data_IF_093667677873
#
_entry.id   IF_093667677873
#
_cell.length_a   1.000
_cell.length_b   1.000
_cell.length_c   1.000
_cell.angle_alpha   90.00
_cell.angle_beta   90.00
_cell.angle_gamma   90.00
#
_symmetry.space_group_name_H-M   'P 1'
#
loop_
_entity.id
_entity.type
_entity.pdbx_description
1 polymer ?
#
# COMPACT_ATOMS: atom_id res chain seq x y z
N UNK A 1 18.60 19.50 21.82
CA UNK A 1 18.56 19.12 20.32
C UNK A 1 18.15 17.86 20.32
N UNK A 2 17.19 17.56 19.26
CA UNK A 2 16.40 16.09 18.86
C UNK A 2 16.68 16.12 17.67
N UNK A 3 17.14 15.12 17.25
CA UNK A 3 16.97 14.54 15.58
C UNK A 3 16.31 13.30 15.52
N UNK A 4 14.98 13.59 14.39
CA UNK A 4 14.76 12.19 13.87
C UNK A 4 14.99 12.21 12.68
N UNK A 5 15.05 10.61 12.38
CA UNK A 5 15.28 10.61 10.93
C UNK A 5 14.68 9.11 10.38
N UNK A 6 14.49 9.23 9.24
CA UNK A 6 13.37 8.07 8.40
C UNK A 6 14.74 7.58 7.55
N UNK A 7 14.50 6.31 7.44
CA UNK A 7 15.23 5.24 6.27
C UNK A 7 15.35 5.97 4.96
N UNK A 8 15.76 5.45 4.15
CA UNK A 8 15.70 6.13 2.52
C UNK A 8 14.28 5.70 1.90
N UNK A 9 13.66 5.23 2.19
CA UNK A 9 12.10 5.45 1.89
C UNK A 9 11.36 5.82 2.81
N UNK A 10 11.68 5.91 4.03
CA UNK A 10 10.65 6.26 4.97
C UNK A 10 9.64 5.24 4.96
N UNK A 11 9.72 3.85 5.25
CA UNK A 11 8.97 2.89 4.96
C UNK A 11 8.65 2.77 6.41
N UNK A 12 9.17 3.13 7.62
CA UNK A 12 8.23 2.83 9.29
C UNK A 12 8.14 4.55 9.22
N UNK A 13 7.13 4.74 9.42
CA UNK A 13 6.41 6.11 9.83
C UNK A 13 6.93 6.81 11.09
N UNK A 14 7.06 7.93 10.58
CA UNK A 14 7.87 8.63 12.31
C UNK A 14 6.80 10.05 12.10
N UNK A 15 5.49 10.33 12.87
CA UNK A 15 4.84 11.34 12.78
C UNK A 15 5.27 12.28 14.43
N UNK A 16 5.38 13.47 13.86
CA UNK A 16 5.47 14.21 15.06
C UNK A 16 4.56 15.32 15.05
N UNK A 17 4.19 16.03 15.98
CA UNK A 17 3.83 17.34 15.96
C UNK A 17 4.99 18.15 17.05
N UNK A 18 4.92 19.85 17.17
CA UNK A 18 6.09 20.50 17.77
C UNK A 18 5.02 21.72 18.26
N UNK A 19 5.17 22.41 18.87
CA UNK A 19 5.16 23.94 19.24
C UNK A 19 6.82 24.85 19.90
N UNK A 20 6.50 25.83 20.82
CA UNK A 20 7.27 26.83 21.20
C UNK A 20 8.19 25.68 22.08
N UNK A 21 7.81 24.60 22.75
CA UNK A 21 7.56 23.96 24.09
C UNK A 21 8.39 22.63 24.45
N UNK A 22 7.95 22.08 22.94
CA UNK A 22 7.71 20.54 23.02
C UNK A 22 7.85 19.94 21.65
N UNK A 23 8.33 18.62 21.58
CA UNK A 23 7.88 17.87 20.68
C UNK A 23 7.75 16.31 20.84
N UNK A 24 6.43 16.36 19.69
CA UNK A 24 6.02 14.82 20.61
C UNK A 24 6.12 14.17 19.37
N UNK A 25 6.47 13.01 19.29
CA UNK A 25 6.81 11.91 18.14
C UNK A 25 6.46 10.46 18.20
N UNK A 26 6.01 9.86 17.34
CA UNK A 26 5.58 8.42 17.66
C UNK A 26 5.31 7.46 16.18
N UNK A 27 5.81 6.46 15.56
CA UNK A 27 5.48 5.35 15.14
C UNK A 27 3.96 5.45 14.49
N UNK A 28 3.22 5.53 15.42
CA UNK A 28 2.00 5.44 14.93
C UNK A 28 0.62 6.75 15.19
N UNK A 29 -0.04 6.99 14.34
CA UNK A 29 -0.72 8.17 14.50
C UNK A 29 -1.50 8.18 15.34
N UNK A 30 -2.52 7.32 16.29
CA UNK A 30 -2.88 7.08 17.10
C UNK A 30 -2.49 7.73 18.37
N UNK A 31 -1.16 7.33 18.69
CA UNK A 31 -0.41 7.48 19.78
C UNK A 31 -0.17 9.42 20.00
N UNK A 32 -0.59 9.84 18.71
CA UNK A 32 -0.51 11.57 19.52
C UNK A 32 -1.90 11.76 18.86
N UNK A 33 -2.57 11.09 18.06
CA UNK A 33 -4.25 11.17 18.38
C UNK A 33 -5.01 11.40 19.96
N UNK A 34 -4.33 10.24 20.82
CA UNK A 34 -4.72 9.79 21.82
C UNK A 34 -4.05 11.16 23.19
N UNK A 35 -3.11 11.72 22.66
CA UNK A 35 -2.34 12.95 23.65
C UNK A 35 -3.55 14.34 23.62
N UNK A 36 -3.90 14.45 24.70
CA UNK A 36 -5.07 16.07 24.83
C UNK A 36 -4.14 16.90 24.50
N UNK A 37 -3.55 17.49 24.34
CA UNK A 37 -2.78 18.19 24.15
C UNK A 37 -2.08 18.67 22.73
N UNK A 38 -2.35 17.29 21.64
CA UNK A 38 -2.02 17.38 20.35
C UNK A 38 -2.92 18.31 19.93
N UNK A 39 -3.33 18.90 19.38
CA UNK A 39 -4.38 19.75 18.78
C UNK A 39 -5.33 18.69 17.45
N UNK A 40 -6.36 18.81 17.53
CA UNK A 40 -7.22 17.61 16.42
C UNK A 40 -7.68 18.49 15.25
N UNK A 41 -7.46 19.90 14.56
CA UNK A 41 -7.59 20.79 13.99
C UNK A 41 -7.45 19.76 12.87
N UNK A 42 -8.77 19.96 12.12
CA UNK A 42 -9.30 19.10 10.49
C UNK A 42 -8.39 19.42 9.57
N UNK A 43 -7.26 18.97 8.78
CA UNK A 43 -6.85 19.12 7.90
C UNK A 43 -7.89 18.76 6.41
N UNK A 44 -8.29 19.64 6.06
CA UNK A 44 -9.35 19.12 4.75
C UNK A 44 -8.90 18.67 3.66
N UNK A 45 -7.10 19.08 3.18
CA UNK A 45 -6.72 18.92 2.09
C UNK A 45 -6.31 17.45 2.59
N UNK A 46 -5.78 17.03 3.87
CA UNK A 46 -5.26 15.45 4.07
C UNK A 46 -6.11 14.63 4.31
N UNK A 47 -7.75 14.87 4.81
CA UNK A 47 -8.77 13.91 4.65
C UNK A 47 -9.61 13.87 3.24
N UNK A 48 -9.66 14.68 2.56
CA UNK A 48 -10.17 14.67 0.62
C UNK A 48 -8.86 13.81 0.33
N UNK A 49 -7.34 13.98 0.08
CA UNK A 49 -6.79 13.06 -0.24
C UNK A 49 -6.35 11.38 0.26
N UNK A 50 -6.97 11.62 1.26
CA UNK A 50 -7.13 9.69 2.13
C UNK A 50 -8.24 9.63 1.45
N UNK A 51 -9.48 10.41 0.97
CA UNK A 51 -10.97 9.38 0.65
C UNK A 51 -10.36 9.18 -0.80
N UNK A 52 -9.76 10.11 -1.64
CA UNK A 52 -9.21 9.87 -3.06
C UNK A 52 -8.26 8.49 -3.29
N UNK A 53 -6.86 8.85 -2.71
CA UNK A 53 -6.21 7.97 -2.79
C UNK A 53 -5.83 6.52 -1.71
N UNK A 54 -6.68 6.62 -0.56
CA UNK A 54 -6.79 6.01 0.86
C UNK A 54 -5.67 6.32 1.43
N UNK A 55 -4.80 7.88 1.49
CA UNK A 55 -3.39 8.52 2.14
C UNK A 55 -3.46 9.96 1.56
N UNK A 56 -2.87 10.61 2.94
CA UNK A 56 -2.99 12.01 2.85
C UNK A 56 -1.92 12.28 1.50
N UNK A 57 -1.11 12.95 0.63
CA UNK A 57 -0.02 13.33 0.28
C UNK A 57 1.44 13.55 0.62
N UNK A 58 2.68 13.80 0.59
CA UNK A 58 3.92 14.43 1.02
C UNK A 58 3.77 14.06 2.58
N UNK A 59 4.32 15.17 3.26
CA UNK A 59 3.68 15.31 4.89
C UNK A 59 2.57 15.12 5.45
N UNK A 60 1.77 15.29 5.08
CA UNK A 60 0.50 15.75 5.58
C UNK A 60 -0.20 14.34 6.31
N UNK A 61 -0.74 14.81 7.49
CA UNK A 61 -1.81 13.91 7.49
C UNK A 61 -3.14 14.46 7.73
N UNK A 62 -4.31 13.80 8.62
CA UNK A 62 -5.64 14.27 8.62
C UNK A 62 -5.71 15.64 9.34
N UNK A 63 -4.53 16.06 10.25
CA UNK A 63 -4.35 16.83 11.24
C UNK A 63 -3.21 18.16 10.74
N UNK A 64 -3.61 19.37 10.94
CA UNK A 64 -2.83 20.60 10.68
C UNK A 64 -1.87 20.41 11.74
N UNK A 65 -0.96 20.47 11.45
CA UNK A 65 0.39 20.60 12.67
C UNK A 65 0.86 19.29 12.73
N UNK A 66 0.31 17.97 12.28
CA UNK A 66 0.28 17.01 12.53
C UNK A 66 1.21 16.02 11.04
N UNK A 67 2.48 16.46 10.94
CA UNK A 67 3.48 15.52 10.24
C UNK A 67 3.94 14.09 10.45
N UNK A 68 3.89 13.74 9.35
CA UNK A 68 5.12 12.51 8.76
C UNK A 68 6.39 12.62 8.45
N UNK A 69 6.95 12.39 8.52
CA UNK A 69 8.31 12.37 7.95
C UNK A 69 8.52 12.02 6.63
N UNK A 70 9.40 12.63 5.95
CA UNK A 70 8.82 12.37 4.18
C UNK A 70 10.50 10.61 4.17
N UNK A 71 10.38 10.65 3.09
CA UNK A 71 11.94 9.84 2.79
C UNK A 71 12.94 10.29 2.82
N UNK A 72 14.13 9.30 3.17
CA UNK A 72 15.27 9.95 3.72
C UNK A 72 15.78 11.82 4.38
N UNK A 73 14.78 11.27 5.28
CA UNK A 73 14.75 12.78 6.08
C UNK A 73 15.27 13.10 7.41
N UNK A 74 16.07 13.84 7.85
CA UNK A 74 16.98 14.23 8.95
C UNK A 74 15.88 15.64 9.60
N UNK A 75 15.09 15.55 10.04
CA UNK A 75 14.48 16.90 11.22
C UNK A 75 15.00 16.98 12.65
N UNK A 76 15.42 18.04 12.51
CA UNK A 76 16.38 18.37 13.73
C UNK A 76 15.59 19.96 14.57
N UNK A 77 14.85 19.65 16.20
CA UNK A 77 14.63 20.29 16.86
C UNK A 77 15.41 21.18 17.56
N UNK A 78 15.78 22.48 17.97
CA UNK A 78 15.93 23.00 18.67
C UNK A 78 15.95 24.09 18.94
N UNK A 79 16.55 24.83 20.36
CA UNK A 79 16.05 26.38 20.55
C UNK A 79 16.64 27.45 19.49
N UNK A 80 16.84 27.34 18.21
CA UNK A 80 17.30 28.44 17.28
C UNK A 80 16.16 28.20 16.13
N UNK A 81 15.51 27.23 16.71
CA UNK A 81 14.19 26.59 15.34
C UNK A 81 14.46 25.29 14.73
N UNK A 82 13.76 24.82 13.88
CA UNK A 82 13.56 23.47 13.57
C UNK A 82 14.20 23.61 11.88
N UNK A 83 14.98 22.61 11.70
CA UNK A 83 15.53 22.41 10.30
C UNK A 83 15.18 21.08 9.82
N UNK A 84 14.70 20.52 8.08
CA UNK A 84 14.27 19.48 7.84
C UNK A 84 15.65 19.68 6.59
N UNK A 85 16.41 18.00 6.34
CA UNK A 85 17.69 18.04 5.25
C UNK A 85 16.91 16.49 4.92
N UNK A 86 17.13 16.60 3.26
CA UNK A 86 16.93 15.34 2.98
C UNK A 86 18.75 14.61 2.46
N UNK A 87 19.05 13.14 3.21
CA UNK A 87 20.17 12.77 3.29
C UNK A 87 20.22 12.20 1.90
N UNK A 88 19.36 11.40 1.24
CA UNK A 88 19.56 10.48 0.03
C UNK A 88 18.23 11.19 -1.07
N UNK A 89 18.71 10.96 -2.24
CA UNK A 89 18.02 11.27 -3.48
C UNK A 89 17.83 10.81 -4.75
N UNK A 90 16.18 9.72 -4.10
CA UNK A 90 16.41 8.66 -5.27
C UNK A 90 16.49 9.24 -7.05
N UNK A 91 16.00 10.13 -7.07
CA UNK A 91 16.04 11.11 -8.04
C UNK A 91 16.94 11.25 -8.97
N UNK A 92 18.32 10.88 -8.03
CA UNK A 92 19.48 10.99 -8.20
C UNK A 92 20.46 9.34 -8.84
N UNK A 93 19.70 8.59 -8.29
CA UNK A 93 20.17 7.13 -9.29
C UNK A 93 20.65 6.95 -10.28
N UNK A 94 21.72 6.76 -10.95
CA UNK A 94 21.61 6.88 -12.51
C UNK A 94 21.35 5.43 -13.26
N UNK A 95 20.67 5.60 -14.33
CA UNK A 95 20.53 4.13 -15.11
C UNK A 95 21.66 3.52 -15.27
N UNK A 96 21.51 2.56 -15.24
CA UNK A 96 22.84 1.48 -15.88
C UNK A 96 22.81 1.42 -17.04
N UNK A 97 23.95 1.32 -17.71
CA UNK A 97 23.99 0.42 -18.94
C UNK A 97 24.54 -0.83 -18.58
N UNK A 98 23.40 -2.18 -19.10
CA UNK A 98 23.39 -3.57 -18.81
C UNK A 98 22.94 -4.05 -19.88
N UNK A 99 23.64 -5.31 -20.13
CA UNK A 99 21.98 -6.81 -20.74
C UNK A 99 20.89 -7.48 -20.19
N UNK A 100 19.61 -7.15 -20.52
CA UNK A 100 18.36 -8.01 -19.62
C UNK A 100 19.42 -9.33 -19.24
N UNK A 101 19.84 -10.01 -20.13
CA UNK A 101 20.51 -11.10 -18.59
C UNK A 101 21.57 -10.95 -17.99
N UNK A 102 21.97 -9.92 -17.46
CA UNK A 102 23.05 -9.39 -16.92
C UNK A 102 22.49 -8.41 -15.93
N UNK A 103 21.37 -7.61 -16.46
CA UNK A 103 19.96 -6.96 -15.05
C UNK A 103 19.03 -8.15 -14.72
N UNK A 104 18.79 -9.34 -14.94
CA UNK A 104 18.18 -10.28 -14.65
C UNK A 104 19.00 -11.29 -13.29
N UNK A 105 20.19 -11.94 -13.44
CA UNK A 105 21.38 -12.14 -13.08
C UNK A 105 21.54 -11.24 -11.42
N UNK A 106 21.95 -10.04 -11.40
CA UNK A 106 22.14 -9.21 -10.57
C UNK A 106 21.43 -8.65 -9.71
N UNK A 107 20.30 -8.92 -10.29
CA UNK A 107 18.29 -8.56 -9.50
C UNK A 107 18.16 -9.53 -8.57
N UNK A 108 18.59 -10.88 -9.07
CA UNK A 108 18.40 -11.93 -8.25
C UNK A 108 19.30 -12.54 -7.32
N UNK A 109 20.62 -11.75 -7.35
CA UNK A 109 22.03 -11.91 -6.58
C UNK A 109 21.74 -10.57 -5.42
N UNK A 110 21.38 -9.36 -5.90
CA UNK A 110 21.15 -8.26 -4.53
C UNK A 110 19.89 -8.62 -4.09
N UNK A 111 18.57 -9.20 -4.50
CA UNK A 111 17.72 -9.71 -3.87
C UNK A 111 18.04 -10.69 -2.92
N UNK A 112 18.74 -11.88 -3.15
CA UNK A 112 18.94 -13.07 -2.62
C UNK A 112 19.72 -12.52 -1.44
N UNK A 113 20.99 -11.59 -1.53
CA UNK A 113 21.11 -10.79 -0.63
C UNK A 113 20.49 -10.11 0.85
N UNK A 114 20.09 -9.31 0.13
CA UNK A 114 19.05 -8.63 0.53
C UNK A 114 17.73 -9.68 1.81
N UNK A 115 17.62 -10.69 1.44
CA UNK A 115 16.78 -11.92 1.85
C UNK A 115 17.53 -12.21 3.02
N UNK A 116 18.97 -12.52 2.61
CA UNK A 116 19.89 -12.88 3.58
C UNK A 116 20.31 -12.47 4.97
N UNK A 117 20.30 -11.08 4.68
CA UNK A 117 21.07 -9.86 5.68
C UNK A 117 19.98 -9.73 6.64
N UNK A 118 18.57 -9.96 6.29
CA UNK A 118 17.52 -9.52 6.94
C UNK A 118 17.00 -10.96 7.49
N UNK A 119 17.04 -12.36 6.96
CA UNK A 119 16.84 -13.98 7.29
C UNK A 119 18.09 -13.39 8.84
N UNK A 120 19.19 -13.02 8.75
CA UNK A 120 20.40 -13.21 9.65
C UNK A 120 20.54 -14.83 9.81
N UNK A 121 20.90 -15.28 11.36
CA UNK A 121 20.86 -17.09 11.52
C UNK A 121 19.43 -17.70 11.59
N UNK A 122 18.52 -17.05 11.31
CA UNK A 122 17.09 -17.88 11.48
C UNK A 122 17.04 -18.87 10.73
N UNK A 123 16.60 -19.92 11.28
CA UNK A 123 16.31 -21.36 10.66
C UNK A 123 14.84 -21.24 10.45
N UNK A 124 14.24 -20.81 11.40
CA UNK A 124 12.55 -21.16 11.32
C UNK A 124 12.14 -19.55 10.63
N UNK A 125 11.32 -19.78 10.10
CA UNK A 125 10.71 -18.39 9.36
C UNK A 125 9.45 -18.30 8.95
N UNK A 126 8.49 -17.72 9.06
CA UNK A 126 6.89 -17.12 8.85
C UNK A 126 6.88 -16.69 7.56
N UNK A 127 6.33 -16.77 6.59
CA UNK A 127 6.14 -16.11 5.70
C UNK A 127 4.53 -16.00 4.76
N UNK A 128 4.43 -14.64 4.43
CA UNK A 128 2.63 -15.00 3.93
C UNK A 128 3.12 -15.49 2.64
N UNK A 129 2.29 -16.26 1.90
CA UNK A 129 2.52 -16.82 0.36
C UNK A 129 1.37 -16.59 -0.14
N UNK A 130 1.26 -15.97 -1.31
CA UNK A 130 0.24 -16.03 -2.23
C UNK A 130 0.33 -16.43 -3.37
N UNK A 131 -0.87 -16.40 -4.09
CA UNK A 131 -0.71 -17.03 -5.80
C UNK A 131 -0.36 -16.52 -6.86
N UNK A 132 0.13 -14.94 -6.15
CA UNK A 132 1.47 -13.83 -7.44
C UNK A 132 2.96 -14.52 -6.90
N UNK A 133 3.76 -13.67 -7.91
CA UNK A 133 5.50 -13.73 -7.49
C UNK A 133 6.15 -13.43 -6.65
N UNK A 134 5.50 -12.22 -6.36
CA UNK A 134 6.13 -11.35 -4.85
C UNK A 134 6.26 -12.41 -3.63
N UNK A 135 5.29 -13.02 -2.92
CA UNK A 135 5.32 -13.62 -2.20
C UNK A 135 6.44 -14.68 -2.18
N UNK A 136 6.43 -15.47 -3.37
CA UNK A 136 6.42 -16.76 -3.89
C UNK A 136 8.13 -16.76 -3.96
N UNK A 137 8.68 -15.64 -4.39
CA UNK A 137 10.08 -14.79 -4.76
C UNK A 137 10.58 -14.63 -3.45
N UNK A 138 10.02 -14.56 -2.65
CA UNK A 138 11.18 -14.59 -1.07
C UNK A 138 11.00 -16.01 -0.67
N UNK A 139 9.73 -16.26 -0.40
CA UNK A 139 9.73 -17.63 -0.01
C UNK A 139 10.44 -18.94 -0.57
N UNK A 140 10.65 -18.21 -2.12
CA UNK A 140 12.13 -19.42 -2.85
C UNK A 140 13.11 -18.87 -2.17
N UNK A 141 13.41 -18.05 -1.78
CA UNK A 141 15.23 -17.17 -1.71
C UNK A 141 15.44 -18.27 -0.16
N UNK A 142 13.93 -18.24 0.72
CA UNK A 142 14.56 -18.41 1.85
C UNK A 142 14.15 -19.95 2.02
N UNK A 143 13.98 -20.57 1.73
CA UNK A 143 13.90 -22.07 1.28
C UNK A 143 15.20 -22.54 0.63
N UNK A 144 15.78 -21.87 -0.31
CA UNK A 144 17.40 -22.03 -1.06
C UNK A 144 18.02 -21.83 0.26
N UNK A 145 18.40 -21.00 0.54
CA UNK A 145 18.83 -20.14 1.93
C UNK A 145 18.99 -21.51 2.90
N UNK A 146 17.78 -22.44 2.92
CA UNK A 146 18.37 -23.88 4.28
C UNK A 146 17.28 -23.24 5.15
N UNK A 147 16.70 -22.21 5.27
CA UNK A 147 15.61 -21.64 6.23
C UNK A 147 14.41 -22.57 6.33
N UNK A 148 13.69 -23.34 7.05
CA UNK A 148 12.75 -23.70 7.50
C UNK A 148 10.79 -22.81 7.37
N UNK A 149 10.93 -23.02 6.46
CA UNK A 149 9.46 -21.92 5.80
C UNK A 149 8.41 -22.41 5.90
N UNK A 150 7.46 -21.38 7.06
CA UNK A 150 5.78 -22.19 7.66
C UNK A 150 5.32 -21.19 6.71
N UNK A 151 4.27 -21.42 5.42
CA UNK A 151 3.62 -20.06 4.65
C UNK A 151 1.92 -19.98 5.46
N UNK A 152 1.74 -18.68 5.56
CA UNK A 152 0.66 -18.54 5.47
C UNK A 152 -0.35 -17.83 4.67
N UNK A 153 -1.75 -18.19 4.16
CA UNK A 153 -2.12 -17.33 3.37
C UNK A 153 -3.84 -17.31 3.69
N UNK A 154 -4.17 -16.17 3.55
CA UNK A 154 -5.35 -15.58 4.18
C UNK A 154 -6.45 -15.09 2.70
N UNK A 155 -6.37 -15.88 1.88
CA UNK A 155 -7.32 -15.43 0.91
C UNK A 155 -8.64 -16.04 0.96
N UNK A 156 -9.81 -16.13 -0.03
CA UNK A 156 -10.86 -16.26 0.28
C UNK A 156 -10.60 -17.87 -0.18
N UNK A 157 -11.20 -19.02 0.16
CA UNK A 157 -11.31 -20.53 -0.42
C UNK A 157 -11.67 -20.63 -1.50
N UNK A 158 -11.26 -21.17 -2.27
CA UNK A 158 -11.04 -21.89 -4.08
C UNK A 158 -10.90 -20.15 -4.63
N UNK A 159 -10.20 -19.81 -4.11
CA UNK A 159 -9.66 -18.24 -5.18
C UNK A 159 -8.55 -19.12 -6.07
N UNK A 160 -7.91 -18.40 -6.75
CA UNK A 160 -6.53 -18.73 -7.27
C UNK A 160 -5.35 -18.11 -6.49
N UNK A 161 -5.97 -17.35 -6.06
CA UNK A 161 -4.23 -16.80 -4.99
C UNK A 161 -4.31 -18.40 -4.24
N UNK A 162 -5.50 -18.54 -3.30
CA UNK A 162 -4.60 -19.82 -2.06
C UNK A 162 -4.68 -21.08 -2.84
N UNK A 163 -5.49 -21.35 -4.58
CA UNK A 163 -4.91 -22.46 -4.93
C UNK A 163 -3.74 -22.80 -5.17
N UNK A 164 -3.10 -21.65 -6.17
CA UNK A 164 -1.78 -21.61 -6.62
C UNK A 164 -0.85 -21.19 -5.58
N UNK A 165 -1.37 -21.02 -4.56
CA UNK A 165 -0.03 -20.47 -2.71
C UNK A 165 0.29 -22.12 -2.56
N UNK A 166 -1.34 -22.58 -2.19
CA UNK A 166 -0.88 -24.62 -1.51
C UNK A 166 -0.20 -25.50 -2.69
N UNK A 167 -0.80 -25.03 -3.95
CA UNK A 167 0.06 -26.13 -4.84
C UNK A 167 1.74 -25.80 -4.98
N UNK A 168 2.20 -24.53 -4.64
CA UNK A 168 3.22 -24.18 -4.97
C UNK A 168 4.10 -24.62 -3.52
N UNK A 169 3.25 -24.42 -2.22
CA UNK A 169 3.68 -25.26 -0.67
C UNK A 169 4.13 -26.42 -0.83
N UNK A 170 2.94 -26.76 -1.46
CA UNK A 170 2.89 -28.62 -2.08
C UNK A 170 4.32 -28.90 -2.55
N UNK A 171 4.59 -28.66 -3.95
CA UNK A 171 5.56 -28.80 -4.80
C UNK A 171 6.95 -28.63 -4.18
N UNK A 172 7.27 -27.62 -3.58
CA UNK A 172 8.72 -27.56 -2.99
C UNK A 172 8.05 -28.42 -1.13
N UNK A 173 7.36 -28.56 -1.11
CA UNK A 173 7.62 -29.66 0.51
C UNK A 173 7.30 -28.76 2.03
N UNK A 174 6.69 -27.56 1.87
CA UNK A 174 6.56 -26.76 3.16
C UNK A 174 5.16 -26.43 3.53
N UNK A 175 4.86 -26.52 4.69
CA UNK A 175 3.63 -26.11 5.40
C UNK A 175 3.14 -24.98 5.10
N UNK A 176 1.12 -25.18 4.67
CA UNK A 176 0.57 -24.25 4.39
C UNK A 176 -0.28 -24.10 5.44
N UNK A 177 -0.32 -23.05 6.22
CA UNK A 177 -1.21 -22.46 7.29
C UNK A 177 -2.22 -21.76 6.35
N UNK A 178 -3.88 -21.83 5.87
CA UNK A 178 -4.52 -20.89 5.67
C UNK A 178 -5.29 -20.58 6.65
N UNK A 179 -5.44 -19.16 6.48
CA UNK A 179 -6.03 -18.20 7.97
C UNK A 179 -7.37 -17.95 7.46
N UNK A 180 -8.54 -18.82 8.58
CA UNK A 180 -10.34 -18.33 8.48
C UNK A 180 -10.62 -16.84 7.62
N UNK A 181 -10.94 -16.41 6.93
CA UNK A 181 -11.30 -15.29 6.79
C UNK A 181 -12.90 -15.30 6.95
N UNK A 182 -13.27 -14.85 8.02
CA UNK A 182 -14.41 -14.25 8.83
C UNK A 182 -15.10 -13.29 8.27
N UNK A 183 -16.22 -13.37 7.89
CA UNK A 183 -16.66 -12.20 7.42
C UNK A 183 -16.98 -11.00 8.22
N UNK A 184 -16.64 -9.68 8.43
CA UNK A 184 -16.39 -8.33 8.68
C UNK A 184 -16.44 -8.64 10.56
N UNK A 185 -15.22 -8.87 10.83
CA UNK A 185 -14.57 -8.82 12.17
C UNK A 185 -15.25 -7.53 12.85
N UNK A 186 -15.18 -7.11 13.80
CA UNK A 186 -15.73 -6.02 14.39
C UNK A 186 -14.56 -4.67 14.28
N UNK A 187 -13.18 -5.24 14.10
CA UNK A 187 -12.20 -4.44 14.30
C UNK A 187 -11.65 -4.71 13.07
N UNK A 188 -12.37 -4.75 11.91
CA UNK A 188 -11.59 -4.94 10.56
C UNK A 188 -10.35 -6.39 10.49
N UNK A 189 -10.44 -6.43 8.79
CA UNK A 189 -9.82 -7.62 8.42
C UNK A 189 -8.68 -7.64 9.11
N UNK A 190 -7.57 -6.68 9.05
CA UNK A 190 -6.65 -6.63 9.10
C UNK A 190 -5.87 -7.01 10.55
N UNK A 191 -6.58 -6.57 11.35
CA UNK A 191 -6.41 -6.54 13.00
C UNK A 191 -7.00 -8.07 13.71
N UNK A 192 -7.50 -8.74 12.92
CA UNK A 192 -8.54 -10.03 12.81
C UNK A 192 -6.96 -11.09 12.38
N UNK A 193 -6.32 -10.90 10.82
CA UNK A 193 -5.37 -11.70 10.25
C UNK A 193 -4.14 -11.51 11.87
N UNK A 194 -3.71 -10.16 11.48
CA UNK A 194 -3.07 -10.42 12.80
C UNK A 194 -2.65 -11.14 14.09
N UNK A 195 -4.22 -10.88 14.80
CA UNK A 195 -4.35 -11.51 15.97
C UNK A 195 -4.42 -13.22 15.52
N UNK A 196 -5.06 -13.70 14.49
CA UNK A 196 -4.94 -15.13 14.11
C UNK A 196 -3.70 -15.40 14.04
N UNK A 197 -2.69 -14.84 13.03
CA UNK A 197 -0.87 -15.17 13.43
C UNK A 197 -0.55 -14.87 14.73
N UNK A 198 -0.58 -14.36 15.63
CA UNK A 198 -0.12 -14.06 16.46
C UNK A 198 -0.50 -15.30 17.59
N UNK A 199 -1.95 -15.63 17.52
CA UNK A 199 -1.91 -16.62 18.09
C UNK A 199 -1.49 -17.86 17.74
N UNK A 200 -1.20 -17.97 16.72
CA UNK A 200 -0.70 -19.57 15.77
C UNK A 200 0.88 -19.30 16.43
N UNK A 201 1.14 -18.46 16.51
CA UNK A 201 2.84 -18.55 16.75
C UNK A 201 3.22 -18.91 18.19
N UNK A 202 1.89 -17.70 19.11
CA UNK A 202 2.11 -17.96 20.82
C UNK A 202 1.61 -20.10 20.91
N UNK A 203 1.07 -21.01 20.10
CA UNK A 203 0.54 -21.82 20.19
C UNK A 203 1.06 -22.79 19.67
N UNK A 204 2.67 -22.21 19.08
CA UNK A 204 3.66 -23.40 18.15
C UNK A 204 3.00 -23.50 16.90
N UNK A 205 2.06 -23.51 16.19
CA UNK A 205 1.36 -23.33 14.99
C UNK A 205 2.56 -23.21 14.18
N UNK A 206 2.85 -21.76 14.03
CA UNK A 206 4.08 -21.40 13.20
C UNK A 206 5.21 -21.27 14.18
N UNK A 207 6.51 -21.90 13.40
CA UNK A 207 7.08 -21.60 14.36
C UNK A 207 8.24 -20.77 13.53
N UNK A 208 9.28 -19.88 14.26
CA UNK A 208 9.80 -18.97 13.71
C UNK A 208 10.52 -18.62 14.78
N UNK A 209 12.53 -18.13 14.85
CA UNK A 209 13.60 -18.07 15.34
C UNK A 209 12.99 -16.59 15.82
N UNK A 210 12.41 -15.86 14.95
CA UNK A 210 11.83 -14.46 15.57
C UNK A 210 10.49 -14.54 15.32
N UNK A 211 9.81 -14.41 16.41
CA UNK A 211 8.57 -15.24 16.55
C UNK A 211 7.22 -13.80 16.44
N UNK A 212 8.30 -12.61 16.30
CA UNK A 212 7.81 -11.01 15.72
C UNK A 212 7.82 -10.98 14.28
N UNK A 213 8.88 -11.67 13.28
CA UNK A 213 9.10 -11.02 12.06
C UNK A 213 8.39 -12.07 11.45
N UNK A 214 7.45 -11.43 10.41
CA UNK A 214 6.54 -12.50 9.26
C UNK A 214 7.23 -11.29 8.00
N UNK A 215 7.50 -12.46 7.23
CA UNK A 215 7.62 -11.73 5.84
C UNK A 215 6.92 -11.61 4.41
N UNK A 216 6.79 -10.67 4.18
CA UNK A 216 5.58 -10.40 3.21
C UNK A 216 6.55 -10.14 1.94
N UNK A 217 5.35 -10.15 0.85
CA UNK A 217 5.48 -9.66 -0.88
C UNK A 217 5.15 -8.24 -0.90
N UNK A 218 4.89 -7.30 0.33
CA UNK A 218 4.43 -6.20 -0.21
C UNK A 218 5.57 -5.15 -0.76
N UNK A 219 5.14 -4.42 -2.13
CA UNK A 219 5.87 -3.77 -2.51
C UNK A 219 6.57 -4.59 -4.09
N UNK A 220 6.20 -5.62 -4.23
CA UNK A 220 6.82 -6.55 -5.04
C UNK A 220 6.44 -5.73 -6.77
N UNK A 221 4.68 -6.06 -6.84
CA UNK A 221 4.22 -5.73 -8.27
C UNK A 221 4.80 -4.18 -8.92
N UNK A 222 4.26 -3.08 -7.41
CA UNK A 222 4.85 -2.26 -8.05
C UNK A 222 6.14 -1.34 -8.41
N UNK A 223 7.04 -1.93 -6.97
CA UNK A 223 8.42 -2.00 -7.23
C UNK A 223 9.04 -2.60 -8.25
N UNK A 224 8.91 -3.79 -8.75
CA UNK A 224 9.74 -4.26 -9.70
C UNK A 224 8.82 -4.37 -11.02
N UNK A 225 7.70 -4.34 -11.10
CA UNK A 225 6.87 -4.87 -12.34
C UNK A 225 5.91 -3.37 -12.49
N UNK A 226 6.02 -2.57 -12.36
CA UNK A 226 5.55 -1.31 -12.34
C UNK A 226 3.82 -1.46 -12.97
N UNK A 227 3.06 -1.53 -11.99
CA UNK A 227 1.69 -2.23 -12.39
C UNK A 227 0.64 -1.29 -12.45
N UNK A 228 1.09 -0.16 -11.94
CA UNK A 228 0.32 1.40 -12.16
C UNK A 228 1.19 2.43 -13.00
N UNK A 229 2.11 1.55 -14.08
CA UNK A 229 2.52 2.21 -15.02
C UNK A 229 1.78 1.56 -16.40
N UNK A 230 1.30 2.57 -17.14
CA UNK A 230 0.80 2.12 -18.62
C UNK A 230 1.66 2.53 -19.77
N UNK A 231 1.77 2.55 -21.01
CA UNK A 231 1.95 3.00 -21.78
C UNK A 231 2.10 4.22 -22.40
N UNK A 232 0.07 4.11 -22.25
CA UNK A 232 -0.21 5.81 -22.26
C UNK A 232 0.23 6.66 -21.71
N UNK A 233 0.30 6.20 -19.84
CA UNK A 233 0.69 7.18 -18.88
C UNK A 233 2.13 7.16 -19.14
N UNK A 234 2.67 6.41 -19.51
CA UNK A 234 4.36 6.66 -19.75
C UNK A 234 4.39 8.06 -21.22
N UNK A 235 3.81 7.80 -22.36
CA UNK A 235 3.60 8.48 -23.39
C UNK A 235 3.17 10.23 -23.24
N UNK A 236 2.18 9.96 -22.37
CA UNK A 236 1.45 11.08 -21.87
C UNK A 236 2.73 12.52 -21.28
N UNK A 237 3.30 11.63 -20.28
CA UNK A 237 4.60 11.95 -19.28
C UNK A 237 5.57 12.37 -20.27
N UNK A 238 6.12 11.67 -20.71
CA UNK A 238 7.36 12.15 -22.17
C UNK A 238 7.07 13.11 -22.95
N UNK A 239 5.80 13.27 -23.33
CA UNK A 239 5.52 14.26 -24.04
C UNK A 239 5.47 15.54 -23.73
N UNK A 240 5.09 15.73 -21.90
CA UNK A 240 5.07 16.38 -21.35
C UNK A 240 3.32 17.06 -20.58
N UNK A 241 2.98 16.19 -21.11
CA UNK A 241 1.35 17.09 -20.92
C UNK A 241 1.15 16.14 -19.28
N UNK A 242 1.34 17.20 -18.36
CA UNK A 242 1.44 16.22 -16.55
C UNK A 242 -0.08 16.36 -16.76
N UNK A 243 -0.73 16.87 -17.31
CA UNK A 243 -2.01 17.09 -16.69
C UNK A 243 -2.84 16.31 -16.68
N UNK A 244 -2.67 15.77 -18.56
CA UNK A 244 -3.53 14.53 -19.32
C UNK A 244 -2.93 13.39 -18.04
N UNK A 245 -1.81 12.94 -18.40
CA UNK A 245 -1.02 12.12 -17.23
C UNK A 245 -1.57 11.54 -16.36
N UNK A 246 -2.17 12.72 -15.27
CA UNK A 246 -2.35 12.84 -13.98
C UNK A 246 -3.27 12.23 -13.95
N UNK A 247 -4.75 12.75 -15.32
CA UNK A 247 -5.88 12.51 -14.91
C UNK A 247 -6.03 10.63 -15.90
N UNK A 248 -5.02 10.38 -16.68
CA UNK A 248 -5.04 8.91 -17.01
C UNK A 248 -4.72 7.95 -15.80
N UNK A 249 -3.67 8.43 -14.79
CA UNK A 249 -3.45 7.83 -13.94
C UNK A 249 -4.82 7.71 -12.70
N UNK A 250 -5.60 8.65 -12.29
CA UNK A 250 -6.22 8.90 -11.18
C UNK A 250 -7.66 7.48 -12.41
N UNK A 251 -7.46 7.66 -13.71
CA UNK A 251 -8.57 6.97 -14.60
C UNK A 251 -8.02 5.02 -14.01
N UNK A 252 -6.88 4.98 -14.33
CA UNK A 252 -6.52 3.43 -14.18
C UNK A 252 -6.30 3.18 -12.75
N UNK A 253 -5.70 4.41 -11.79
CA UNK A 253 -6.10 3.04 -10.15
C UNK A 253 -7.12 3.76 -9.77
N UNK A 254 -8.38 3.87 -10.34
CA UNK A 254 -9.84 3.84 -9.78
C UNK A 254 -9.66 4.78 -8.54
N UNK A 255 -8.73 5.96 -8.60
CA UNK A 255 -8.60 6.94 -7.72
C UNK A 255 -9.69 8.01 -7.96
N UNK A 256 -10.55 8.26 -6.95
CA UNK A 256 -11.93 8.90 -7.13
C UNK A 256 -12.63 9.79 -6.06
N UNK A 257 -12.96 10.92 -6.09
CA UNK A 257 -13.75 11.51 -4.73
C UNK A 257 -15.45 11.78 -5.52
N UNK A 258 -16.28 11.48 -4.14
CA UNK A 258 -17.58 12.26 -4.47
C UNK A 258 -17.75 13.58 -4.38
N UNK A 259 -17.24 14.25 -5.03
CA UNK A 259 -17.25 15.86 -5.33
C UNK A 259 -18.93 16.38 -5.62
N UNK A 260 -20.05 15.30 -5.71
CA UNK A 260 -21.26 15.78 -5.26
C UNK A 260 -21.46 15.87 -3.80
N UNK A 261 -20.99 15.19 -3.05
CA UNK A 261 -20.85 15.52 -1.74
C UNK A 261 -20.61 17.55 -0.85
N UNK A 262 -19.60 17.49 -2.02
CA UNK A 262 -18.88 19.13 -1.50
C UNK A 262 -19.73 19.97 -1.70
N UNK A 263 -19.92 21.56 -1.20
CA UNK A 263 -20.58 22.48 -1.54
C UNK A 263 -20.05 23.06 -3.33
N UNK A 264 -20.65 23.05 -4.23
CA UNK A 264 -20.16 23.69 -5.32
C UNK A 264 -18.65 24.89 -5.65
N UNK A 265 -18.67 25.41 -4.81
CA UNK A 265 -17.52 26.65 -4.53
C UNK A 265 -16.46 25.22 -3.88
N UNK A 266 -16.82 24.38 -2.90
CA UNK A 266 -15.41 23.94 -2.66
C UNK A 266 -15.04 22.62 -3.85
N UNK A 267 -15.77 22.33 -4.84
CA UNK A 267 -15.31 21.02 -5.51
C UNK A 267 -14.09 21.45 -6.58
N UNK A 268 -13.82 22.53 -7.11
CA UNK A 268 -13.09 22.78 -7.76
C UNK A 268 -11.62 22.95 -7.18
N UNK A 269 -11.73 23.64 -5.72
CA UNK A 269 -10.81 23.88 -4.85
C UNK A 269 -10.07 22.20 -4.49
N UNK A 270 -11.09 21.43 -4.59
CA UNK A 270 -10.41 19.90 -3.98
C UNK A 270 -10.11 19.28 -5.27
N UNK A 271 -10.34 19.28 -6.44
CA UNK A 271 -9.70 18.74 -7.86
C UNK A 271 -8.91 19.23 -8.23
N UNK A 272 -8.12 20.63 -7.33
CA UNK A 272 -7.55 21.09 -7.79
C UNK A 272 -6.29 20.51 -6.81
N UNK A 273 -6.40 20.31 -5.66
CA UNK A 273 -6.00 20.16 -4.66
C UNK A 273 -4.77 19.17 -4.80
N UNK A 274 -5.77 17.61 -5.39
CA UNK A 274 -5.53 16.35 -6.04
C UNK A 274 -4.37 16.29 -6.89
N UNK A 275 -4.26 17.71 -8.12
CA UNK A 275 -3.41 17.55 -9.10
C UNK A 275 -2.26 18.29 -8.94
N UNK A 276 -2.37 19.58 -8.12
CA UNK A 276 -1.34 19.99 -7.14
C UNK A 276 -0.51 19.15 -6.55
N UNK A 277 -1.16 18.43 -5.71
CA UNK A 277 -0.56 17.24 -4.62
C UNK A 277 0.49 16.43 -5.79
N UNK A 278 -0.56 15.65 -6.20
CA UNK A 278 0.22 15.11 -7.34
C UNK A 278 2.00 15.70 -8.34
N UNK A 279 1.62 17.00 -8.87
CA UNK A 279 2.56 17.86 -9.13
C UNK A 279 3.72 17.65 -8.47
N UNK A 280 3.61 18.41 -7.29
CA UNK A 280 4.80 18.52 -6.49
C UNK A 280 5.03 17.51 -5.79
N UNK A 281 4.89 16.33 -5.92
CA UNK A 281 5.39 14.99 -5.50
C UNK A 281 6.65 14.47 -7.04
N UNK A 282 5.78 14.94 -7.71
CA UNK A 282 6.46 14.63 -9.29
C UNK A 282 7.43 15.68 -9.39
N UNK A 283 7.62 17.26 -8.87
CA UNK A 283 8.64 18.09 -9.47
C UNK A 283 9.64 17.62 -8.50
N UNK A 284 9.42 16.90 -6.99
CA UNK A 284 10.33 16.67 -5.82
C UNK A 284 11.10 15.92 -6.66
N UNK A 285 11.10 14.39 -7.45
CA UNK A 285 11.56 13.66 -8.16
C UNK A 285 11.98 13.75 -9.42
N UNK A 286 12.35 15.03 -10.05
CA UNK A 286 12.37 15.49 -11.31
C UNK A 286 13.58 14.31 -12.09
N UNK A 287 13.46 13.26 -12.27
CA UNK A 287 14.00 12.74 -13.06
C UNK A 287 14.19 12.43 -14.94
N UNK A 288 15.37 11.99 -15.35
CA UNK A 288 15.51 12.36 -16.68
C UNK A 288 14.48 11.82 -17.73
N UNK A 289 13.94 10.56 -17.17
CA UNK A 289 12.81 9.94 -17.96
C UNK A 289 11.82 10.33 -16.77
N UNK A 290 10.59 11.22 -16.72
CA UNK A 290 9.44 11.29 -16.24
C UNK A 290 8.54 9.53 -15.92
N UNK A 291 8.80 9.05 -16.45
CA UNK A 291 8.41 8.03 -16.14
C UNK A 291 8.64 7.30 -14.73
N UNK A 292 10.32 7.50 -14.43
CA UNK A 292 10.53 7.02 -13.46
C UNK A 292 10.32 8.43 -12.40
N UNK A 293 10.43 9.61 -12.20
CA UNK A 293 9.70 10.20 -11.68
C UNK A 293 8.17 9.82 -11.43
N UNK A 294 7.29 9.22 -12.04
CA UNK A 294 6.08 8.59 -11.54
C UNK A 294 6.37 7.25 -10.73
N UNK A 295 7.20 6.29 -11.16
CA UNK A 295 7.33 5.51 -10.29
C UNK A 295 8.12 5.83 -8.98
N UNK A 296 8.55 6.85 -8.79
CA UNK A 296 9.45 7.40 -7.55
C UNK A 296 8.13 7.97 -6.42
N UNK A 297 6.95 8.49 -7.02
CA UNK A 297 5.94 8.83 -6.71
C UNK A 297 4.87 7.99 -6.16
N UNK A 298 4.46 6.47 -6.48
CA UNK A 298 3.84 5.41 -6.72
C UNK A 298 5.02 4.91 -5.33
N UNK A 299 6.61 4.52 -5.26
CA UNK A 299 7.07 3.97 -3.91
C UNK A 299 6.87 5.15 -3.11
N UNK A 300 7.02 6.12 -2.74
CA UNK A 300 7.22 6.82 -1.91
C UNK A 300 5.65 7.51 -1.40
N UNK A 301 4.65 8.02 -2.03
CA UNK A 301 3.39 7.54 -1.49
C UNK A 301 2.29 6.58 -1.58
N UNK A 302 1.95 6.04 -2.35
CA UNK A 302 1.39 4.97 -2.57
C UNK A 302 1.59 3.92 -1.89
N UNK A 303 2.77 3.07 -2.39
CA UNK A 303 3.41 1.86 -1.37
C UNK A 303 3.44 2.37 -0.15
N UNK A 304 4.38 3.44 0.20
CA UNK A 304 4.77 3.45 1.76
C UNK A 304 3.78 3.34 2.45
N UNK A 305 2.81 4.38 1.74
CA UNK A 305 1.63 5.58 2.87
C UNK A 305 0.75 3.99 3.19
N UNK A 306 0.72 3.00 2.32
CA UNK A 306 -0.28 1.61 2.20
C UNK A 306 0.26 0.79 3.35
N UNK A 307 1.25 1.23 3.38
CA UNK A 307 2.21 0.36 4.88
C UNK A 307 1.64 0.90 5.97
N UNK A 308 1.35 2.12 6.55
CA UNK A 308 1.51 2.90 7.34
C UNK A 308 0.19 2.35 8.38
N UNK A 309 -1.05 2.35 7.39
CA UNK A 309 -2.19 1.45 7.93
C UNK A 309 -1.88 -0.19 8.11
N UNK A 310 -0.75 -0.25 7.94
CA UNK A 310 -0.59 -1.87 7.86
C UNK A 310 0.14 -2.15 9.21
N UNK A 311 1.01 -1.10 9.58
CA UNK A 311 2.10 -1.19 10.96
C UNK A 311 1.27 -0.53 12.18
N UNK A 312 0.66 0.13 11.86
CA UNK A 312 -1.00 0.77 13.14
C UNK A 312 -1.55 -0.75 14.06
N UNK A 313 -1.86 -1.77 12.71
CA UNK A 313 -2.48 -2.97 12.79
C UNK A 313 -1.49 -3.92 13.55
N UNK A 314 -0.43 -4.32 12.59
CA UNK A 314 0.83 -5.12 13.69
C UNK A 314 1.03 -4.82 15.01
N UNK A 315 0.99 -3.63 14.81
CA UNK A 315 2.37 -3.24 16.53
C UNK A 315 0.96 -3.58 17.70
N UNK A 316 -0.33 -3.34 17.20
CA UNK A 316 -1.08 -3.68 18.19
C UNK A 316 -1.00 -5.51 18.89
N UNK A 317 -0.18 -6.77 18.22
CA UNK A 317 0.12 -7.85 17.96
C UNK A 317 1.18 -7.90 18.31
N UNK A 318 2.17 -6.74 18.28
CA UNK A 318 3.63 -6.91 18.31
C UNK A 318 4.47 -8.07 17.86
N UNK A 319 3.65 -7.36 15.80
CA UNK A 319 4.11 -7.98 14.47
C UNK A 319 4.54 -7.38 13.69
N UNK A 320 5.40 -7.46 13.09
CA UNK A 320 6.92 -6.61 12.70
C UNK A 320 6.88 -7.09 10.93
N UNK A 321 6.58 -6.55 9.77
CA UNK A 321 7.08 -7.14 8.69
C UNK A 321 8.54 -7.26 8.12
N UNK A 322 9.03 -8.04 7.51
CA UNK A 322 10.48 -8.30 6.82
C UNK A 322 10.08 -8.05 5.11
N UNK A 323 10.19 -7.06 4.72
CA UNK A 323 10.16 -6.05 3.28
C UNK A 323 10.86 -6.27 2.37
N UNK A 324 11.54 -7.33 1.65
CA UNK A 324 12.90 -7.13 1.08
C UNK A 324 12.81 -6.44 -0.13
N UNK A 325 11.76 -6.32 -0.89
CA UNK A 325 11.16 -5.43 -2.06
C UNK A 325 11.37 -3.89 -1.78
N UNK A 326 11.18 -3.45 -0.32
CA UNK A 326 11.42 -2.09 0.41
C UNK A 326 13.21 -1.89 0.99
N UNK A 327 13.94 -2.95 0.77
CA UNK A 327 15.33 -2.95 0.60
C UNK A 327 15.96 -1.72 -0.25
N UNK A 328 16.70 -0.66 0.68
CA UNK A 328 16.87 0.34 -0.09
C UNK A 328 18.22 0.03 -1.45
N UNK A 329 19.35 -1.35 -1.21
CA UNK A 329 19.75 -1.56 -1.82
C UNK A 329 19.34 -2.21 -3.23
N UNK A 330 18.38 -3.00 -3.38
CA UNK A 330 17.72 -3.89 -3.95
C UNK A 330 16.60 -2.51 -4.87
N UNK A 331 16.38 -1.80 -4.41
CA UNK A 331 15.19 -0.72 -4.71
C UNK A 331 16.00 0.11 -5.55
N UNK A 332 17.32 0.89 -5.21
CA UNK A 332 18.46 1.21 -6.01
C UNK A 332 18.98 0.29 -7.06
N UNK A 333 19.12 -0.62 -7.07
CA UNK A 333 19.02 -1.35 -8.75
C UNK A 333 17.79 -1.18 -9.36
N UNK A 334 16.66 -1.49 -8.71
CA UNK A 334 15.36 -1.25 -9.81
C UNK A 334 15.68 -0.43 -10.34
N UNK A 335 15.41 1.04 -9.49
CA UNK A 335 15.55 2.27 -9.88
C UNK A 335 16.75 2.67 -10.80
N UNK A 336 17.59 1.76 -11.26
CA UNK A 336 18.83 2.16 -12.28
C UNK A 336 18.43 0.94 -13.64
N UNK A 337 17.70 0.37 -13.24
CA UNK A 337 17.24 -0.01 -14.51
C UNK A 337 15.93 0.35 -15.28
N UNK A 338 15.97 0.57 -16.75
CA UNK A 338 14.93 1.25 -18.06
C UNK A 338 13.51 1.15 -17.31
N UNK A 339 12.48 2.29 -17.60
CA UNK A 339 11.56 2.42 -16.88
C UNK A 339 10.52 1.43 -18.12
N UNK A 340 11.14 1.28 -19.62
CA UNK A 340 10.34 0.16 -20.47
C UNK A 340 10.30 -0.84 -20.20
N UNK A 341 11.82 -1.37 -19.99
CA UNK A 341 11.88 -2.56 -19.50
C UNK A 341 11.40 -2.71 -18.10
N UNK A 342 10.62 -2.33 -17.06
CA UNK A 342 9.98 -2.62 -15.73
C UNK A 342 8.69 -2.39 -16.36
N UNK A 343 8.56 -1.77 -17.01
CA UNK A 343 6.83 -1.84 -17.45
C UNK A 343 6.09 -3.36 -18.41
N UNK A 344 5.19 -3.29 -18.07
CA UNK A 344 4.02 -4.46 -18.27
C UNK A 344 4.74 -5.75 -17.52
N UNK A 345 5.05 -5.61 -16.51
CA UNK A 345 6.00 -6.97 -15.64
C UNK A 345 6.70 -7.48 -16.39
N UNK A 346 7.79 -7.10 -17.79
CA UNK A 346 8.52 -7.54 -18.96
C UNK A 346 10.08 -7.37 -17.80
N UNK A 347 10.72 -6.77 -17.38
CA UNK A 347 11.87 -7.23 -16.51
C UNK A 347 11.40 -8.48 -15.18
N UNK A 348 9.99 -7.94 -14.40
CA UNK A 348 9.39 -9.06 -13.45
C UNK A 348 9.44 -10.70 -14.05
N UNK A 349 9.09 -11.19 -15.26
CA UNK A 349 9.10 -12.09 -15.66
C UNK A 349 10.50 -12.53 -16.03
N UNK A 350 10.79 -12.06 -16.74
CA UNK A 350 12.28 -12.34 -17.10
C UNK A 350 13.29 -12.75 -15.91
N UNK A 351 13.28 -12.03 -14.50
CA UNK A 351 13.78 -11.58 -13.51
C UNK A 351 13.38 -13.44 -12.78
N UNK A 352 12.20 -13.67 -12.95
CA UNK A 352 11.54 -14.57 -12.40
C UNK A 352 11.88 -16.17 -12.75
N UNK A 353 12.06 -16.07 -14.00
CA UNK A 353 12.83 -16.96 -15.06
C UNK A 353 14.03 -17.71 -14.56
N UNK A 354 15.17 -16.85 -13.63
CA UNK A 354 16.15 -17.46 -12.95
C UNK A 354 15.85 -17.72 -11.69
N UNK A 355 14.52 -17.95 -11.05
CA UNK A 355 14.52 -18.63 -9.63
C UNK A 355 14.31 -20.55 -9.67
N UNK A 356 14.84 -20.77 -9.18
CA UNK A 356 14.75 -22.62 -9.18
C UNK A 356 12.85 -22.81 -9.83
N UNK A 357 13.55 -23.87 -10.86
CA UNK A 357 12.74 -24.71 -11.23
C UNK A 357 11.46 -25.07 -10.76
N UNK A 358 11.31 -25.59 -9.78
CA UNK A 358 10.47 -25.70 -8.91
C UNK A 358 9.17 -24.64 -8.32
N UNK A 359 10.06 -23.76 -8.62
CA UNK A 359 9.09 -21.81 -8.16
C UNK A 359 8.35 -21.90 -9.52
N UNK A 360 8.82 -21.98 -10.75
CA UNK A 360 8.40 -21.82 -12.07
C UNK A 360 7.58 -22.61 -12.57
N UNK A 361 7.60 -24.19 -11.83
CA UNK A 361 6.44 -25.27 -12.47
C UNK A 361 5.13 -24.92 -11.69
N UNK A 362 4.88 -23.79 -11.26
CA UNK A 362 3.27 -24.01 -10.77
C UNK A 362 2.83 -22.32 -10.90
N UNK A 363 1.48 -22.38 -11.64
CA UNK A 363 1.47 -21.31 -12.16
C UNK A 363 1.15 -19.67 -11.38
N UNK A 364 1.05 -18.72 -11.64
CA UNK A 364 1.32 -17.13 -11.00
C UNK A 364 -0.22 -16.63 -11.69
N UNK A 365 -0.29 -15.93 -10.79
CA UNK A 365 -1.26 -14.31 -11.37
C UNK A 365 -0.87 -13.66 -11.76
N UNK A 366 -1.35 -12.70 -12.84
CA UNK A 366 -0.86 -12.11 -13.52
C UNK A 366 -1.64 -11.25 -13.15
N UNK A 367 -1.75 -9.48 -13.43
CA UNK A 367 -2.59 -8.48 -13.41
C UNK A 367 -2.94 -8.28 -15.23
N UNK A 368 -4.01 -7.95 -15.17
CA UNK A 368 -4.92 -7.63 -16.49
C UNK A 368 -3.79 -6.96 -17.33
N UNK A 369 -3.71 -7.21 -18.93
CA UNK A 369 -3.06 -6.52 -19.55
C UNK A 369 -1.11 -6.27 -19.46
N UNK A 370 -0.73 -7.07 -18.38
CA UNK A 370 0.55 -7.33 -18.09
C UNK A 370 1.27 -8.66 -18.92
N UNK A 371 2.41 -9.20 -18.97
CA UNK A 371 2.85 -10.57 -19.33
C UNK A 371 2.10 -11.53 -18.66
N UNK A 372 1.68 -12.61 -19.41
CA UNK A 372 0.80 -14.02 -18.95
C UNK A 372 1.93 -14.41 -18.29
N UNK A 373 1.03 -15.56 -17.54
CA UNK A 373 1.66 -16.50 -16.90
C UNK A 373 2.02 -17.91 -17.88
N UNK A 374 2.86 -18.40 -18.42
CA UNK A 374 3.00 -19.61 -19.16
C UNK A 374 1.85 -20.68 -18.87
N UNK A 375 1.69 -20.87 -17.41
CA UNK A 375 1.22 -21.74 -17.07
C UNK A 375 -0.37 -21.58 -17.28
N UNK A 376 -0.91 -22.71 -17.92
CA UNK A 376 -2.45 -22.68 -17.39
C UNK A 376 -2.86 -22.45 -16.25
N UNK A 377 -3.93 -21.65 -15.85
CA UNK A 377 -4.53 -21.61 -14.45
C UNK A 377 -5.67 -22.47 -14.70
N UNK A 378 -6.45 -23.02 -13.68
CA UNK A 378 -7.89 -23.95 -13.40
C UNK A 378 -8.88 -22.44 -13.66
N UNK A 379 -9.93 -22.84 -14.65
CA UNK A 379 -10.85 -21.90 -14.88
C UNK A 379 -12.11 -21.93 -13.71
N UNK A 380 -12.16 -22.17 -13.57
CA UNK A 380 -13.08 -22.87 -11.95
C UNK A 380 -12.67 -21.94 -10.62
N UNK A 381 -11.76 -21.38 -10.66
CA UNK A 381 -11.22 -20.67 -9.56
C UNK A 381 -11.53 -18.78 -9.55
N UNK A 382 -11.99 -18.82 -8.70
CA UNK A 382 -11.98 -16.94 -8.57
C UNK A 382 -10.91 -15.79 -8.64
N UNK A 383 -11.00 -15.10 -9.51
CA UNK A 383 -9.66 -14.22 -9.98
C UNK A 383 -10.02 -12.90 -9.07
N UNK A 384 -8.86 -12.76 -8.27
CA UNK A 384 -8.77 -11.60 -6.92
C UNK A 384 -9.51 -10.33 -7.80
N UNK A 385 -8.50 -9.72 -8.88
CA UNK A 385 -9.29 -8.94 -9.48
C UNK A 385 -10.11 -8.50 -10.31
N UNK A 386 -10.90 -10.00 -10.32
CA UNK A 386 -12.52 -10.18 -11.33
C UNK A 386 -13.29 -9.40 -11.03
N UNK A 387 -14.81 -9.51 -11.51
CA UNK A 387 -15.92 -9.11 -10.88
C UNK A 387 -15.64 -9.33 -9.42
N UNK A 388 -16.73 -8.27 -8.09
CA UNK A 388 -16.99 -9.58 -7.25
C UNK A 388 -17.84 -10.12 -7.18
N UNK A 389 -18.20 -11.55 -6.66
CA UNK A 389 -19.15 -11.89 -6.71
C UNK A 389 -20.74 -11.46 -6.70
N UNK A 390 -20.93 -11.88 -7.31
CA UNK A 390 -22.76 -10.96 -7.65
C UNK A 390 -23.61 -11.63 -6.23
N UNK A 391 -23.31 -10.37 -5.41
CA UNK A 391 -24.26 -10.24 -4.21
C UNK A 391 -25.58 -10.40 -4.51
N UNK A 392 -26.93 -11.18 -3.53
CA UNK A 392 -27.82 -11.59 -3.65
C UNK A 392 -28.89 -10.15 -3.72
N UNK A 393 -29.79 -10.06 -4.25
CA UNK A 393 -30.53 -8.61 -4.00
C UNK A 393 -31.14 -8.37 -2.74
N UNK A 394 -31.45 -8.78 -1.87
CA UNK A 394 -31.42 -8.80 -0.13
C UNK A 394 -30.42 -8.48 0.29
N UNK A 395 -29.02 -8.91 0.24
CA UNK A 395 -27.71 -8.32 0.85
C UNK A 395 -27.52 -6.77 0.00
N UNK A 396 -27.52 -6.75 -1.33
CA UNK A 396 -27.85 -5.15 -1.78
C UNK A 396 -28.49 -4.16 -1.27
N UNK A 397 -29.60 -4.17 -1.07
CA UNK A 397 -30.71 -3.70 -0.43
C UNK A 397 -30.58 -3.54 0.98
N UNK A 398 -29.89 -4.40 1.68
CA UNK A 398 -29.73 -4.56 3.16
C UNK A 398 -28.38 -3.70 3.39
N UNK A 399 -27.49 -3.71 2.22
CA UNK A 399 -26.26 -2.82 2.51
C UNK A 399 -26.35 -1.75 2.36
N UNK A 400 -27.07 -1.19 1.61
CA UNK A 400 -27.95 0.37 0.91
C UNK A 400 -28.50 0.82 2.39
N UNK A 401 -29.76 -0.08 3.11
CA UNK A 401 -30.20 0.49 3.99
C UNK A 401 -29.36 1.11 5.27
N UNK A 402 -28.43 0.13 5.76
CA UNK A 402 -27.61 -0.07 6.46
C UNK A 402 -26.89 1.49 6.31
N UNK A 403 -26.13 1.99 4.98
CA UNK A 403 -25.65 2.92 4.29
C UNK A 403 -26.52 4.36 4.26
N UNK A 404 -27.92 3.87 4.84
CA UNK A 404 -28.73 5.60 4.07
C UNK A 404 -28.81 5.28 6.20
N UNK A 405 -28.89 4.78 7.04
CA UNK A 405 -29.10 5.07 8.48
C UNK A 405 -27.75 5.79 8.84
N UNK A 406 -26.78 5.47 8.40
CA UNK A 406 -24.97 5.60 8.52
C UNK A 406 -25.05 7.29 8.20
N UNK A 407 -25.88 7.59 7.40
CA UNK A 407 -25.94 8.78 6.57
C UNK A 407 -26.71 9.85 7.13
N UNK A 408 -28.10 9.18 7.70
CA UNK A 408 -28.80 10.18 8.29
C UNK A 408 -27.93 10.00 9.99
N UNK A 409 -27.72 9.21 10.44
CA UNK A 409 -26.74 9.68 11.68
C UNK A 409 -25.44 10.70 11.54
N UNK A 410 -25.08 10.61 10.15
CA UNK A 410 -23.93 12.13 10.09
C UNK A 410 -24.67 13.24 9.96
N UNK A 411 -25.48 13.56 9.37
CA UNK A 411 -26.59 14.43 8.87
C UNK A 411 -27.35 15.12 10.56
N UNK A 412 -27.91 14.24 11.24
CA UNK A 412 -28.15 14.44 12.30
C UNK A 412 -27.15 14.84 13.57
N UNK A 413 -26.24 14.45 13.22
CA UNK A 413 -24.93 15.18 14.47
C UNK A 413 -24.36 16.28 14.35
N UNK A 414 -24.31 17.23 15.43
CA UNK A 414 -23.38 18.34 15.56
C UNK A 414 -22.78 18.75 15.31
N UNK A 415 -21.46 17.57 15.00
CA UNK A 415 -19.96 17.66 14.76
C UNK A 415 -20.13 18.34 13.17
N UNK A 416 -18.69 19.21 12.95
CA UNK A 416 -18.45 20.07 11.93
C UNK A 416 -17.67 18.89 10.69
N UNK A 417 -18.46 19.18 9.68
CA UNK A 417 -18.33 17.64 8.83
C UNK A 417 -17.84 18.94 7.54
N UNK A 418 -17.30 19.77 7.76
CA UNK A 418 -16.61 20.24 6.78
C UNK A 418 -16.96 20.84 5.84
N UNK A 419 -16.31 20.29 4.19
CA UNK A 419 -17.19 20.69 3.18
C UNK A 419 -18.22 20.35 2.65
N UNK A 420 -18.92 19.16 3.70
CA UNK A 420 -19.62 18.38 3.15
C UNK A 420 -21.11 19.01 3.81
N UNK A 421 -22.41 19.53 3.09
CA UNK A 421 -23.58 20.37 3.39
C UNK A 421 -24.27 19.32 4.06
N UNK A 422 -24.74 19.31 5.34
CA UNK A 422 -26.20 18.31 6.01
C UNK A 422 -27.21 18.21 5.14
N UNK A 423 -27.64 19.18 4.37
CA UNK A 423 -28.75 18.55 3.25
C UNK A 423 -28.50 17.99 2.16
N UNK A 424 -27.19 17.99 1.68
CA UNK A 424 -26.72 16.10 1.00
C UNK A 424 -26.79 15.46 1.66
N UNK A 425 -26.62 15.20 3.23
CA UNK A 425 -26.04 13.84 2.96
C UNK A 425 -27.79 13.30 4.14
N UNK A 426 -28.62 14.28 4.28
CA UNK A 426 -29.96 13.64 4.16
C UNK A 426 -30.96 13.39 3.02
N UNK A 427 -29.99 14.08 1.99
CA UNK A 427 -30.68 13.12 0.10
C UNK A 427 -30.26 12.19 0.03
N UNK A 428 -28.83 12.41 0.26
CA UNK A 428 -28.34 10.98 0.06
C UNK A 428 -28.73 9.50 1.14
N UNK A 429 -28.79 10.01 2.32
CA UNK A 429 -29.58 9.28 3.60
C UNK A 429 -31.33 8.73 2.60
N UNK A 430 -32.01 9.75 2.23
CA UNK A 430 -33.26 9.70 1.06
C UNK A 430 -32.96 8.34 0.40
N UNK A 431 -32.04 8.35 -0.94
CA UNK A 431 -31.80 7.54 -1.80
C UNK A 431 -31.03 6.09 -1.51
N UNK A 432 -30.45 6.17 -0.42
CA UNK A 432 -29.80 4.80 0.52
C UNK A 432 -30.98 4.04 1.16
N UNK A 433 -31.75 4.43 1.78
CA UNK A 433 -33.08 4.24 2.30
C UNK A 433 -33.65 3.54 1.75
N UNK A 434 -34.60 4.35 0.26
CA UNK A 434 -35.29 3.88 -0.54
C UNK A 434 -34.56 2.90 -1.38
N UNK A 435 -33.57 2.41 -1.36
CA UNK A 435 -32.45 1.45 -2.48
C UNK A 435 -32.49 1.87 -3.81
N UNK A 436 -32.59 3.30 -3.44
CA UNK A 436 -32.51 3.78 -5.89
C UNK A 436 -31.60 3.33 -6.29
N UNK A 437 -30.12 3.72 -5.56
CA UNK A 437 -29.19 3.98 -5.95
C UNK A 437 -27.78 3.69 -4.99
N UNK A 438 -26.91 3.09 -5.34
CA UNK A 438 -25.79 2.82 -3.92
C UNK A 438 -24.90 3.98 -4.58
N UNK A 439 -24.65 4.47 -2.95
CA UNK A 439 -23.48 5.50 -2.99
C UNK A 439 -23.28 5.14 -1.59
N UNK A 440 -23.08 4.05 -0.92
CA UNK A 440 -22.46 3.67 0.07
C UNK A 440 -21.26 4.38 0.47
N UNK A 441 -20.39 4.57 -1.01
CA UNK A 441 -18.79 4.70 -0.74
C UNK A 441 -19.05 6.50 -0.59
N UNK A 442 -19.88 7.13 -0.81
CA UNK A 442 -20.03 8.72 -0.80
C UNK A 442 -20.25 9.06 0.76
N UNK A 443 -20.75 7.73 1.27
CA UNK A 443 -21.46 7.57 3.01
C UNK A 443 -19.95 7.55 3.35
N UNK A 444 -19.55 6.37 3.41
CA UNK A 444 -18.17 6.16 3.69
C UNK A 444 -17.52 7.91 3.92
N UNK A 445 -16.60 7.97 2.48
CA UNK A 445 -16.11 9.53 2.35
C UNK A 445 -16.78 10.51 3.34
N UNK A 446 -17.89 10.74 3.73
CA UNK A 446 -18.91 11.69 4.71
C UNK A 446 -18.32 11.68 6.13
N UNK A 447 -18.19 9.93 6.54
CA UNK A 447 -18.20 9.56 7.88
C UNK A 447 -16.37 10.12 8.42
N UNK A 448 -15.71 10.15 7.18
CA UNK A 448 -14.23 10.53 7.16
C UNK A 448 -13.73 11.93 7.64
N UNK A 449 -14.87 12.75 6.71
CA UNK A 449 -14.63 13.93 7.81
C UNK A 449 -14.97 14.24 9.52
N UNK A 450 -16.42 13.54 9.35
CA UNK A 450 -16.19 13.55 11.13
C UNK A 450 -15.16 12.95 12.14
N UNK A 451 -14.28 12.34 11.47
CA UNK A 451 -12.91 11.64 11.97
C UNK A 451 -11.98 12.72 12.96
N UNK A 452 -12.26 14.10 12.06
CA UNK A 452 -11.39 15.27 12.65
C UNK A 452 -11.67 15.51 14.40
#
# INVERSE_FOLDING_TARGET
VLQLFSDKLGVRPIYYWCDEEMVVFATALRVLEALPFVPKVRDDAGVAETIAFGYPLAERTQYLGVSVMREAEIVRFSSLGNTRTCYWRWDQVPTQEMTDSDAVKEAYEVFTDTINIRRRDDKEVGAFLSGGMDSRAIVAVLNESGASVQTINFSPDRSQDQALARAYAERIGIPFLSAPRKRNPKDGFRVALTRFVRNCIDRGEIKADRPNGLWSGDGGSVGVGNVHLDDKLLELLRNGDRRSAIKHFFRISQIGFPYRLLKPEDRKLVAETFYTGVENELDRHECADPGQSMFLFLMVNDQRKHLYDVYEDLDLHRLEYQLPFFDSRFLEFICGLPVDYRNNHRFYTDWFSVFPETTRMVPWQTYPEHVECPLSIPEDLSYQWGPPPAQTFTAKVSSRISSGFEALGLALNPADLGPVPRSRLLALAGIQLLAIKDYSYAVKAAARYRSG
#
